data_IF_020601598437
#
_entry.id   IF_020601598437
#
_cell.length_a   1.000
_cell.length_b   1.000
_cell.length_c   1.000
_cell.angle_alpha   90.00
_cell.angle_beta   90.00
_cell.angle_gamma   90.00
#
_symmetry.space_group_name_H-M   'P 1'
#
loop_
_entity.id
_entity.type
_entity.pdbx_description
1 polymer ?
#
# COMPACT_ATOMS: atom_id res chain seq x y z
N UNK A 1 -1.97 46.54 -26.75
CA UNK A 1 -1.27 44.95 -26.67
C UNK A 1 -1.68 44.44 -28.11
N UNK A 2 -0.97 43.76 -28.29
CA UNK A 2 -0.99 43.17 -30.18
C UNK A 2 -2.12 41.77 -30.06
N UNK A 3 -2.75 41.62 -31.06
CA UNK A 3 -3.97 40.45 -30.78
C UNK A 3 -3.30 39.11 -31.05
N UNK A 4 -1.74 39.57 -32.05
CA UNK A 4 -1.06 38.25 -31.52
C UNK A 4 -0.08 38.23 -31.25
N UNK A 5 0.32 38.54 -29.99
CA UNK A 5 0.96 38.74 -28.79
C UNK A 5 -0.04 37.66 -27.59
N UNK A 6 -0.99 38.05 -27.46
CA UNK A 6 -2.44 37.44 -26.92
C UNK A 6 -2.46 35.82 -27.17
N UNK A 7 -2.67 35.63 -28.20
CA UNK A 7 -2.84 33.98 -29.00
C UNK A 7 -1.56 33.70 -28.39
N UNK A 8 -0.09 33.77 -28.77
CA UNK A 8 1.26 33.03 -28.15
C UNK A 8 1.16 32.83 -26.56
N UNK A 9 0.84 33.49 -25.91
CA UNK A 9 0.74 33.31 -24.52
C UNK A 9 -0.44 33.08 -23.71
N UNK A 10 -1.69 32.75 -24.36
CA UNK A 10 -2.11 31.69 -24.08
C UNK A 10 -2.20 30.01 -24.41
N UNK A 11 -1.45 29.95 -25.35
CA UNK A 11 -1.10 28.47 -26.35
C UNK A 11 0.30 28.54 -25.27
N UNK A 12 1.15 28.87 -24.33
CA UNK A 12 1.73 28.37 -23.27
C UNK A 12 1.54 28.58 -22.22
N UNK A 13 0.54 28.57 -21.98
CA UNK A 13 -0.10 28.34 -20.89
C UNK A 13 -1.25 27.41 -20.66
N UNK A 14 -1.68 26.62 -21.59
CA UNK A 14 -2.17 25.57 -22.13
C UNK A 14 -1.48 24.07 -21.96
N UNK A 15 0.19 24.42 -22.23
CA UNK A 15 1.26 23.22 -21.70
C UNK A 15 1.50 22.53 -21.08
N UNK A 16 0.97 23.86 -19.74
CA UNK A 16 1.14 23.74 -18.31
C UNK A 16 -0.10 22.99 -17.61
N UNK A 17 -1.37 23.14 -18.04
CA UNK A 17 -2.36 22.66 -17.38
C UNK A 17 -2.24 21.07 -17.56
N UNK A 18 -1.72 20.58 -18.59
CA UNK A 18 -1.62 19.60 -19.70
C UNK A 18 -0.60 18.81 -18.49
N UNK A 19 0.15 19.23 -17.28
CA UNK A 19 1.01 18.51 -16.83
C UNK A 19 0.49 18.24 -14.77
N UNK A 20 -0.83 18.96 -15.05
CA UNK A 20 -1.33 18.51 -13.37
C UNK A 20 -2.42 17.28 -13.81
N UNK A 21 -2.19 16.75 -14.33
CA UNK A 21 -3.50 15.39 -14.59
C UNK A 21 -2.22 14.30 -14.00
N UNK A 22 -1.32 14.84 -13.82
CA UNK A 22 -0.40 13.66 -12.61
C UNK A 22 -0.93 12.77 -11.76
N UNK A 23 -1.65 14.08 -10.53
CA UNK A 23 -2.00 13.87 -9.37
C UNK A 23 -3.41 12.59 -9.95
N UNK A 24 -3.41 11.45 -10.63
CA UNK A 24 -4.42 10.57 -10.20
C UNK A 24 -4.27 10.35 -8.80
N UNK A 25 -5.46 11.50 -8.15
CA UNK A 25 -6.09 10.94 -7.04
C UNK A 25 -7.18 10.27 -7.50
N UNK A 26 -6.50 8.82 -7.79
CA UNK A 26 -7.48 7.62 -7.72
C UNK A 26 -9.37 8.20 -6.33
N UNK A 27 -10.09 8.52 -6.44
CA UNK A 27 -11.35 8.70 -5.81
C UNK A 27 -11.91 7.63 -5.86
N UNK A 28 -11.98 6.39 -5.38
CA UNK A 28 -12.41 5.33 -5.29
C UNK A 28 -13.86 4.94 -5.18
N UNK A 29 -14.32 4.49 -6.64
CA UNK A 29 -15.81 4.42 -6.24
C UNK A 29 -16.23 3.67 -5.09
N UNK A 30 -17.32 4.48 -4.62
CA UNK A 30 -18.34 3.44 -3.37
C UNK A 30 -18.60 2.07 -3.42
N UNK A 31 -18.09 1.39 -4.24
CA UNK A 31 -18.14 -0.06 -4.64
C UNK A 31 -16.93 -0.61 -5.13
N UNK A 32 -15.61 0.47 -4.93
CA UNK A 32 -14.27 -0.65 -5.21
C UNK A 32 -13.89 -1.17 -4.16
N UNK A 33 -13.00 -2.36 -4.07
CA UNK A 33 -12.53 -3.01 -2.99
C UNK A 33 -11.14 -2.83 -2.89
N UNK A 34 -10.78 -2.56 -1.71
CA UNK A 34 -9.25 -1.83 -1.43
C UNK A 34 -8.32 -3.61 -1.39
N UNK A 35 -7.82 -3.67 -2.31
CA UNK A 35 -6.62 -4.81 -2.49
C UNK A 35 -5.68 -4.49 -1.39
N UNK A 36 -5.44 -5.55 -0.65
CA UNK A 36 -4.18 -5.88 0.53
C UNK A 36 -3.08 -6.44 0.42
N UNK A 37 -1.88 -6.15 0.54
CA UNK A 37 -0.81 -6.57 0.92
C UNK A 37 -0.61 -6.45 2.19
N UNK A 38 -0.09 -7.80 2.98
CA UNK A 38 0.50 -7.97 4.14
C UNK A 38 1.86 -8.57 4.54
N UNK A 39 2.98 -7.78 5.41
CA UNK A 39 4.22 -7.89 5.34
C UNK A 39 4.42 -8.44 6.86
N UNK A 40 4.05 -9.94 6.89
CA UNK A 40 4.49 -10.47 8.39
C UNK A 40 2.69 -11.32 8.50
N UNK A 41 2.65 -12.17 8.98
CA UNK A 41 1.06 -13.20 9.44
C UNK A 41 1.23 -13.96 10.54
N UNK A 42 2.09 -13.88 11.41
CA UNK A 42 2.38 -14.50 12.74
C UNK A 42 1.30 -13.22 13.44
N UNK A 43 0.78 -13.86 14.20
CA UNK A 43 0.31 -13.47 16.00
C UNK A 43 -0.85 -12.18 15.84
N UNK A 44 0.20 -11.03 15.94
CA UNK A 44 -0.34 -9.41 15.17
C UNK A 44 -0.85 -9.11 13.76
N UNK A 45 -0.04 -9.89 12.99
CA UNK A 45 -0.75 -9.64 11.65
C UNK A 45 -1.61 -10.75 10.90
N UNK A 46 -1.86 -11.72 11.70
CA UNK A 46 -3.36 -12.47 11.89
C UNK A 46 -4.18 -11.72 12.17
N UNK A 47 -3.88 -11.57 12.94
CA UNK A 47 -5.33 -11.01 14.20
C UNK A 47 -5.96 -9.98 13.33
N UNK A 48 -4.76 -9.07 12.98
CA UNK A 48 -5.47 -7.73 12.03
C UNK A 48 -5.80 -8.34 10.57
N UNK A 49 -5.27 -9.16 10.22
CA UNK A 49 -5.85 -9.73 8.69
C UNK A 49 -7.41 -9.75 8.78
N UNK A 50 -7.29 -11.32 9.69
CA UNK A 50 -8.43 -11.42 9.89
C UNK A 50 -9.85 -10.04 10.22
N UNK A 51 -9.65 -9.41 10.76
CA UNK A 51 -10.15 -7.95 11.06
C UNK A 51 -10.52 -7.63 9.10
N UNK A 52 -10.03 -7.08 8.77
CA UNK A 52 -9.69 -6.73 7.40
C UNK A 52 -10.51 -7.65 6.66
N UNK A 53 -10.48 -8.95 6.93
CA UNK A 53 -10.76 -9.96 5.85
C UNK A 53 -12.37 -10.44 5.99
N UNK A 54 -12.78 -9.79 7.11
CA UNK A 54 -14.57 -9.88 7.63
C UNK A 54 -14.83 -8.82 6.69
N UNK A 55 -14.31 -7.74 6.60
CA UNK A 55 -14.94 -6.24 5.57
C UNK A 55 -15.42 -6.72 3.98
N UNK A 56 -16.37 -6.49 3.60
CA UNK A 56 -16.87 -6.90 2.23
C UNK A 56 -16.06 -6.28 1.22
N UNK A 57 -15.39 -4.99 1.32
CA UNK A 57 -14.49 -4.44 1.06
C UNK A 57 -13.26 -4.21 0.67
N UNK A 58 -12.90 -5.24 1.26
CA UNK A 58 -11.20 -5.46 1.48
C UNK A 58 -11.09 -6.87 0.55
N UNK A 59 -9.89 -6.78 -0.05
CA UNK A 59 -9.43 -8.47 -0.87
C UNK A 59 -8.47 -8.47 -0.72
N UNK A 60 -7.97 -9.18 0.21
CA UNK A 60 -6.34 -9.75 0.86
C UNK A 60 -5.50 -10.54 -0.25
N UNK A 61 -4.54 -10.10 -1.01
CA UNK A 61 -4.42 -10.76 -2.24
C UNK A 61 -2.95 -11.64 -1.87
N UNK A 62 -2.15 -10.78 -0.97
CA UNK A 62 -0.89 -11.51 -0.43
C UNK A 62 -0.22 -11.40 0.63
N UNK A 63 0.19 -12.65 1.09
CA UNK A 63 0.97 -12.34 2.81
C UNK A 63 2.67 -12.35 2.09
N UNK A 64 3.34 -11.58 2.67
CA UNK A 64 4.98 -11.74 2.61
C UNK A 64 5.30 -12.13 3.87
N UNK A 65 6.02 -13.40 3.67
CA UNK A 65 6.87 -13.88 4.94
C UNK A 65 7.96 -14.89 4.77
N UNK A 66 9.19 -14.67 5.67
CA UNK A 66 10.26 -15.59 5.72
C UNK A 66 9.82 -16.86 6.01
N UNK A 67 9.09 -17.10 6.78
CA UNK A 67 8.89 -18.28 7.38
C UNK A 67 7.79 -19.22 6.42
N UNK A 68 8.22 -20.25 5.99
CA UNK A 68 7.34 -20.70 5.02
C UNK A 68 6.30 -21.75 5.93
N UNK A 69 6.48 -22.07 6.82
CA UNK A 69 5.92 -23.08 8.17
C UNK A 69 4.71 -22.05 8.54
N UNK A 70 4.33 -20.57 8.19
CA UNK A 70 3.17 -20.47 8.78
C UNK A 70 1.75 -20.22 7.83
N UNK A 71 2.55 -20.29 6.73
CA UNK A 71 1.58 -20.01 5.34
C UNK A 71 0.31 -20.86 5.53
N UNK A 72 0.32 -22.27 5.87
CA UNK A 72 -0.47 -23.29 5.70
C UNK A 72 -1.81 -23.41 5.90
N UNK A 73 -1.31 -22.79 7.20
CA UNK A 73 -2.52 -22.61 8.42
C UNK A 73 -3.41 -21.91 8.21
N UNK A 74 -2.48 -19.92 8.64
CA UNK A 74 -3.07 -19.07 7.95
C UNK A 74 -4.17 -18.80 7.21
N UNK A 75 -3.17 -18.97 6.30
CA UNK A 75 -3.66 -18.57 4.26
C UNK A 75 -5.40 -19.09 4.82
N UNK A 76 -5.23 -20.73 4.93
CA UNK A 76 -6.88 -21.16 5.38
C UNK A 76 -7.34 -20.39 6.21
N UNK A 77 -7.03 -20.23 6.96
CA UNK A 77 -8.08 -19.61 8.31
C UNK A 77 -8.30 -18.02 7.70
N UNK A 78 -7.59 -17.00 6.63
CA UNK A 78 -7.73 -15.91 6.51
C UNK A 78 -9.23 -16.29 4.86
N UNK A 79 -9.13 -17.65 4.72
CA UNK A 79 -9.78 -17.77 3.18
C UNK A 79 -11.26 -18.37 3.97
N UNK A 80 -10.86 -18.75 5.11
CA UNK A 80 -12.23 -19.24 5.94
C UNK A 80 -13.18 -17.91 6.05
N UNK A 81 -12.33 -16.99 6.50
CA UNK A 81 -13.69 -15.57 7.06
C UNK A 81 -13.76 -14.74 5.01
N UNK A 82 -13.10 -14.94 4.43
CA UNK A 82 -13.44 -13.96 2.88
C UNK A 82 -13.98 -15.05 1.87
N UNK A 83 -13.55 -16.08 1.84
CA UNK A 83 -14.06 -17.23 0.82
C UNK A 83 -12.79 -17.23 0.15
N UNK A 84 -11.86 -16.35 0.15
CA UNK A 84 -10.55 -16.31 -1.10
C UNK A 84 -9.21 -16.63 -0.45
N UNK A 85 -8.67 -17.87 -1.28
CA UNK A 85 -7.19 -17.89 -0.54
C UNK A 85 -6.37 -16.81 -0.92
N UNK A 86 -5.43 -15.88 0.03
CA UNK A 86 -4.26 -15.14 -0.08
C UNK A 86 -3.74 -15.94 -1.17
N UNK A 87 -2.26 -15.00 -1.41
CA UNK A 87 -0.65 -15.96 -2.20
C UNK A 87 0.09 -15.77 -0.90
N UNK A 88 0.79 -16.66 -0.57
CA UNK A 88 2.11 -16.41 -0.53
C UNK A 88 2.97 -15.82 -1.28
N UNK A 89 4.25 -14.97 -0.60
CA UNK A 89 5.20 -14.82 -0.89
C UNK A 89 6.38 -14.75 -0.05
N UNK A 90 7.84 -15.00 -0.39
CA UNK A 90 9.05 -15.37 0.29
C UNK A 90 9.59 -13.83 0.27
N UNK A 91 9.40 -12.87 -0.53
CA UNK A 91 9.83 -11.50 -0.44
C UNK A 91 8.74 -10.42 -1.03
N UNK A 92 8.89 -9.81 0.38
CA UNK A 92 7.74 -8.74 0.29
C UNK A 92 8.03 -7.58 -0.26
N UNK A 93 9.17 -7.21 -1.27
CA UNK A 93 9.56 -6.27 -2.56
C UNK A 93 8.92 -7.26 -3.75
N UNK A 94 8.81 -8.19 -3.94
CA UNK A 94 7.81 -8.44 -5.29
C UNK A 94 6.28 -8.06 -4.88
N UNK A 95 5.67 -7.98 -3.53
CA UNK A 95 4.14 -7.57 -2.96
C UNK A 95 4.21 -6.19 -3.46
N UNK A 96 5.68 -5.57 -3.00
CA UNK A 96 5.19 -4.28 -3.08
C UNK A 96 5.39 -3.73 -5.10
N UNK A 97 6.25 -4.49 -5.74
CA UNK A 97 6.13 -4.35 -7.28
C UNK A 97 4.72 -4.40 -7.69
N UNK A 98 3.72 -5.44 -7.32
CA UNK A 98 2.55 -5.84 -7.75
C UNK A 98 1.66 -4.84 -7.80
N UNK A 99 1.06 -4.36 -9.04
CA UNK A 99 -0.21 -3.09 -9.07
C UNK A 99 -1.24 -3.44 -9.01
N UNK A 100 -1.40 -4.81 -8.85
CA UNK A 100 -3.00 -4.90 -8.19
C UNK A 100 -3.17 -4.69 -6.70
N UNK A 101 -1.73 -4.24 -5.76
CA UNK A 101 -2.05 -4.06 -4.58
C UNK A 101 -2.34 -2.67 -4.55
N UNK A 102 -3.27 -2.19 -3.87
CA UNK A 102 -3.35 -0.63 -3.38
C UNK A 102 -2.52 0.03 -1.93
N UNK A 103 -2.90 -1.04 -1.14
CA UNK A 103 -2.22 -0.31 0.01
C UNK A 103 -0.88 -1.74 0.94
N UNK A 104 -0.34 -1.32 1.77
CA UNK A 104 -0.21 -2.77 2.43
C UNK A 104 0.11 -2.89 3.98
N UNK A 105 -0.06 -3.92 4.69
CA UNK A 105 -0.04 -3.64 6.11
C UNK A 105 1.24 -4.47 6.65
N UNK A 106 1.96 -3.63 7.41
CA UNK A 106 3.72 -3.89 8.24
C UNK A 106 2.72 -4.36 9.40
N UNK A 107 2.92 -5.66 9.59
CA UNK A 107 3.03 -6.19 10.94
C UNK A 107 3.86 -7.07 11.14
N UNK A 108 5.75 -6.70 10.99
CA UNK A 108 6.90 -7.56 11.40
C UNK A 108 6.87 -6.74 12.59
N UNK A 109 8.09 -7.84 13.14
CA UNK A 109 8.97 -6.98 14.25
C UNK A 109 9.18 -5.52 13.92
N UNK A 110 9.24 -3.96 15.11
CA UNK A 110 9.24 -3.36 15.36
C UNK A 110 10.43 -2.22 14.21
N UNK A 111 11.64 -3.34 14.05
CA UNK A 111 12.71 -3.06 13.66
C UNK A 111 12.88 -2.77 12.00
N UNK A 112 11.88 -3.54 11.34
CA UNK A 112 11.72 -3.16 9.74
C UNK A 112 10.28 -2.51 9.62
N UNK A 113 9.63 -1.64 10.81
CA UNK A 113 8.51 -1.09 10.15
C UNK A 113 8.81 0.45 9.79
N UNK A 114 9.92 0.93 10.05
CA UNK A 114 10.16 2.25 9.45
C UNK A 114 10.96 1.74 7.68
N UNK A 115 11.50 1.17 7.74
CA UNK A 115 12.18 0.67 5.88
C UNK A 115 11.00 -0.07 5.09
N UNK A 116 10.25 -0.91 5.57
CA UNK A 116 8.90 -1.38 5.13
C UNK A 116 8.45 -0.09 4.66
N UNK A 117 7.92 0.42 5.52
CA UNK A 117 7.04 1.87 5.16
C UNK A 117 7.44 2.59 4.27
N UNK A 118 8.82 2.78 4.24
CA UNK A 118 9.32 3.79 3.49
C UNK A 118 9.74 3.35 1.94
N UNK A 119 9.90 2.00 1.80
CA UNK A 119 9.74 1.38 0.95
C UNK A 119 8.60 0.70 0.08
N UNK A 120 7.57 0.97 0.73
CA UNK A 120 6.38 1.08 0.26
C UNK A 120 5.74 1.77 -0.21
N UNK A 121 6.18 3.35 0.68
CA UNK A 121 5.74 4.62 0.42
C UNK A 121 6.43 5.01 -1.28
N UNK A 122 7.93 4.32 -1.57
CA UNK A 122 8.28 4.88 -2.58
C UNK A 122 7.93 3.64 -3.66
N UNK A 123 7.27 2.61 -3.50
CA UNK A 123 6.70 2.09 -4.51
C UNK A 123 5.30 2.16 -5.49
N UNK A 124 4.49 3.50 -4.43
CA UNK A 124 3.49 3.98 -4.63
C UNK A 124 2.41 3.24 -3.96
N UNK A 125 2.62 2.79 -2.63
CA UNK A 125 1.43 2.03 -1.94
C UNK A 125 1.11 2.99 -0.86
N UNK A 126 -0.32 2.45 -0.76
CA UNK A 126 -0.63 3.26 0.64
C UNK A 126 -0.25 2.26 2.30
N UNK A 127 0.41 2.80 3.13
CA UNK A 127 0.55 2.01 4.17
C UNK A 127 -0.15 2.44 5.59
N UNK A 128 -0.76 1.04 5.85
CA UNK A 128 -0.48 0.72 7.49
C UNK A 128 0.38 0.05 8.05
N UNK A 129 0.78 0.79 9.33
CA UNK A 129 1.53 0.23 10.35
C UNK A 129 1.72 0.00 11.39
N UNK A 130 2.20 -1.01 11.62
CA UNK A 130 1.32 -1.67 13.22
C UNK A 130 2.50 -0.76 14.57
N UNK A 131 2.05 -0.65 15.53
CA UNK A 131 2.85 0.03 16.59
C UNK A 131 3.60 -0.69 17.19
N UNK A 132 4.65 -0.29 17.66
CA UNK A 132 5.60 0.94 17.60
C UNK A 132 5.67 1.44 16.30
N UNK A 133 5.44 2.46 15.61
CA UNK A 133 5.75 2.91 14.69
C UNK A 133 7.34 2.54 13.61
N UNK A 134 7.73 3.03 14.67
CA UNK A 134 9.75 3.03 14.69
C UNK A 134 10.27 2.95 15.99
N UNK A 135 11.46 2.55 16.21
CA UNK A 135 12.33 2.61 17.17
C UNK A 135 13.01 3.62 17.71
N UNK A 136 12.81 5.27 16.96
CA UNK A 136 13.54 6.18 16.93
C UNK A 136 12.56 7.58 16.00
N UNK A 137 12.51 8.57 16.88
CA UNK A 137 12.17 9.51 15.90
C UNK A 137 12.64 10.05 14.66
N UNK A 138 13.60 9.50 14.84
CA UNK A 138 14.72 9.74 13.11
C UNK A 138 13.81 9.16 12.75
N UNK A 139 14.07 8.14 12.33
CA UNK A 139 13.10 6.72 11.39
C UNK A 139 11.48 7.35 11.20
N UNK A 140 10.27 7.95 12.10
CA UNK A 140 8.93 8.49 12.12
C UNK A 140 9.46 9.59 11.15
N UNK A 141 10.56 10.60 11.55
CA UNK A 141 10.62 11.44 10.22
C UNK A 141 10.88 11.24 9.03
N UNK A 142 11.43 9.89 8.66
CA UNK A 142 11.67 9.44 7.50
C UNK A 142 10.56 9.02 6.32
N UNK A 143 9.83 8.10 7.83
CA UNK A 143 8.16 7.74 7.29
C UNK A 143 7.79 8.86 7.01
N UNK A 144 7.65 10.04 6.96
CA UNK A 144 6.87 11.34 6.55
C UNK A 144 7.27 11.90 5.41
N UNK A 145 8.63 11.81 5.61
CA UNK A 145 9.10 12.07 4.52
C UNK A 145 8.82 11.59 3.12
N UNK A 146 8.75 10.21 3.10
CA UNK A 146 8.32 9.33 2.09
C UNK A 146 7.04 9.19 1.77
N UNK A 147 6.08 9.76 2.59
CA UNK A 147 4.41 9.39 2.29
C UNK A 147 4.40 11.43 1.58
#
# INVERSE_FOLDING_TARGET
MDRRTFIKQTGQTAAAAAATSAFSINALGANEKITLGFMGIKDRGYWVAQRFAAKPNVNIKTFADLDPRVFEERLKGIEDICGKRPQPEDDFRRMFEDKDIDAVVIATPDHWHALGTILACQAGKDVYVEKPTAHSIWESRKMIEAA
#
